data_IF_165311126225
#
_entry.id   IF_165311126225
#
_cell.length_a   1.000
_cell.length_b   1.000
_cell.length_c   1.000
_cell.angle_alpha   90.00
_cell.angle_beta   90.00
_cell.angle_gamma   90.00
#
_symmetry.space_group_name_H-M   'P 1'
#
loop_
_entity.id
_entity.type
_entity.pdbx_description
1 polymer ?
#
# COMPACT_ATOMS: atom_id res chain seq x y z
N UNK A 1 -21.30 -23.48 -9.68
CA UNK A 1 -19.91 -23.89 -9.19
C UNK A 1 -18.98 -22.79 -8.87
N UNK A 2 -18.37 -23.03 -8.00
CA UNK A 2 -17.23 -21.88 -7.17
C UNK A 2 -16.46 -21.89 -8.57
N UNK A 3 -15.66 -20.61 -8.65
CA UNK A 3 -14.81 -20.47 -9.67
C UNK A 3 -13.37 -20.55 -8.89
N UNK A 4 -12.80 -21.63 -9.85
CA UNK A 4 -11.23 -21.81 -8.91
C UNK A 4 -10.24 -21.54 -10.15
N UNK A 5 -9.27 -20.54 -9.83
CA UNK A 5 -8.47 -19.74 -10.77
C UNK A 5 -6.75 -21.01 -10.68
N UNK A 6 -7.26 -21.61 -9.96
CA UNK A 6 -6.34 -23.06 -10.02
C UNK A 6 -6.57 -23.97 -11.28
N UNK A 7 -7.57 -24.62 -10.87
CA UNK A 7 -8.50 -25.21 -11.93
C UNK A 7 -8.08 -25.25 -13.22
N UNK A 8 -8.75 -23.76 -13.37
CA UNK A 8 -9.11 -22.73 -14.23
C UNK A 8 -7.15 -22.77 -15.24
N UNK A 9 -5.87 -22.43 -14.48
CA UNK A 9 -4.69 -22.28 -15.02
C UNK A 9 -4.07 -23.78 -15.47
N UNK A 10 -4.74 -24.95 -14.58
CA UNK A 10 -4.38 -26.53 -14.67
C UNK A 10 -4.90 -26.80 -16.12
N UNK A 11 -6.27 -26.32 -16.63
CA UNK A 11 -6.87 -26.67 -18.04
C UNK A 11 -6.11 -26.15 -18.97
N UNK A 12 -5.48 -24.64 -19.08
CA UNK A 12 -4.53 -24.28 -19.84
C UNK A 12 -2.88 -25.06 -19.86
N UNK A 13 -2.65 -26.28 -18.83
CA UNK A 13 -1.50 -27.15 -19.20
C UNK A 13 -0.73 -26.85 -18.27
N UNK A 14 -0.85 -26.37 -17.08
CA UNK A 14 -0.22 -26.22 -16.04
C UNK A 14 -0.21 -27.23 -14.51
N UNK A 15 0.87 -27.84 -14.01
CA UNK A 15 0.38 -28.55 -12.98
C UNK A 15 0.12 -27.52 -11.68
N UNK A 16 -0.87 -28.20 -10.96
CA UNK A 16 -0.91 -27.26 -9.45
C UNK A 16 -0.55 -26.71 -8.87
N UNK A 17 0.33 -27.16 -9.02
CA UNK A 17 1.76 -26.34 -8.60
C UNK A 17 2.60 -25.33 -8.94
N UNK A 18 2.64 -25.37 -10.76
CA UNK A 18 2.65 -24.27 -11.33
C UNK A 18 1.76 -23.13 -11.59
N UNK A 19 0.26 -23.48 -11.64
CA UNK A 19 -0.89 -22.86 -11.15
C UNK A 19 -0.92 -22.30 -10.37
N UNK A 20 -0.52 -22.44 -9.20
CA UNK A 20 -0.54 -22.05 -7.89
C UNK A 20 0.35 -20.44 -7.86
N UNK A 21 1.59 -20.60 -8.28
CA UNK A 21 2.31 -20.09 -8.39
C UNK A 21 2.18 -18.85 -9.60
N UNK A 22 1.59 -19.17 -10.88
CA UNK A 22 1.47 -18.49 -11.67
C UNK A 22 0.01 -17.75 -11.33
N UNK A 23 -1.06 -17.93 -10.27
CA UNK A 23 -2.10 -17.43 -9.83
C UNK A 23 -0.97 -16.13 -8.98
N UNK A 24 -0.11 -16.28 -8.01
CA UNK A 24 0.44 -15.74 -7.01
C UNK A 24 1.08 -14.37 -7.86
N UNK A 25 1.87 -14.56 -8.79
CA UNK A 25 2.34 -13.89 -9.67
C UNK A 25 0.75 -13.03 -10.52
N UNK A 26 0.24 -13.27 -10.71
CA UNK A 26 -0.98 -12.63 -11.73
C UNK A 26 -1.46 -11.53 -10.38
N UNK A 27 -1.84 -12.10 -9.24
CA UNK A 27 -2.48 -11.46 -8.84
C UNK A 27 -1.83 -9.96 -7.79
N UNK A 28 -0.06 -10.37 -7.35
CA UNK A 28 0.43 -9.77 -6.59
C UNK A 28 1.80 -8.55 -7.62
N UNK A 29 1.94 -9.11 -8.57
CA UNK A 29 3.40 -9.16 -9.17
C UNK A 29 3.01 -8.50 -10.95
N UNK A 30 2.66 -9.56 -11.67
CA UNK A 30 2.69 -9.52 -13.00
C UNK A 30 4.20 -10.15 -13.55
N UNK A 31 5.40 -10.14 -12.61
CA UNK A 31 6.75 -9.98 -12.63
C UNK A 31 7.39 -11.22 -11.98
N UNK A 32 7.99 -11.90 -12.16
CA UNK A 32 9.05 -13.03 -11.40
C UNK A 32 9.99 -13.41 -12.09
N UNK A 33 10.80 -13.87 -11.09
CA UNK A 33 12.14 -14.20 -11.13
C UNK A 33 12.69 -16.23 -10.99
N UNK A 34 13.42 -16.41 -11.63
CA UNK A 34 13.44 -17.79 -11.86
C UNK A 34 13.67 -18.16 -10.38
N UNK A 35 14.62 -17.69 -9.34
CA UNK A 35 14.49 -17.90 -7.89
C UNK A 35 13.40 -18.11 -7.44
N UNK A 36 12.32 -17.38 -7.48
CA UNK A 36 11.44 -16.99 -6.58
C UNK A 36 10.11 -18.24 -6.82
N UNK A 37 10.46 -19.05 -8.14
CA UNK A 37 9.50 -19.59 -8.45
C UNK A 37 10.39 -21.04 -7.71
N UNK A 38 11.84 -21.44 -7.97
CA UNK A 38 12.53 -22.25 -7.10
C UNK A 38 12.42 -22.41 -5.76
N UNK A 39 12.50 -21.31 -4.95
CA UNK A 39 12.05 -20.86 -3.57
C UNK A 39 10.38 -21.65 -3.41
N UNK A 40 9.50 -20.93 -3.87
CA UNK A 40 7.97 -21.58 -3.93
C UNK A 40 8.01 -22.85 -4.38
N UNK A 41 8.10 -23.52 -5.36
CA UNK A 41 8.25 -25.04 -5.65
C UNK A 41 9.31 -25.63 -4.37
N UNK A 42 9.90 -25.31 -4.13
CA UNK A 42 10.89 -26.29 -3.12
C UNK A 42 12.22 -26.72 -4.28
N UNK A 43 12.49 -26.53 -4.92
CA UNK A 43 12.87 -27.05 -6.15
C UNK A 43 14.92 -26.84 -5.72
N UNK A 44 15.71 -27.48 -5.28
CA UNK A 44 16.73 -27.17 -5.17
C UNK A 44 18.09 -27.44 -6.78
N UNK A 45 16.89 -28.13 -7.49
CA UNK A 45 17.55 -28.55 -9.22
C UNK A 45 16.90 -27.85 -9.99
N UNK A 46 17.99 -27.46 -10.76
CA UNK A 46 17.19 -26.31 -11.94
C UNK A 46 16.29 -27.13 -13.23
N UNK A 47 16.17 -28.34 -13.10
CA UNK A 47 16.13 -28.63 -14.42
C UNK A 47 14.22 -28.78 -14.11
N UNK A 48 13.41 -28.18 -12.74
CA UNK A 48 11.77 -27.93 -13.03
C UNK A 48 11.94 -26.67 -13.13
N UNK A 49 13.11 -25.33 -12.73
CA UNK A 49 12.41 -24.49 -13.35
C UNK A 49 12.50 -24.02 -15.01
N UNK A 50 13.62 -24.70 -14.79
CA UNK A 50 13.94 -24.54 -16.56
C UNK A 50 12.80 -25.21 -17.55
N UNK A 51 12.25 -26.44 -17.05
CA UNK A 51 11.25 -26.97 -17.74
C UNK A 51 9.52 -25.96 -17.63
N UNK A 52 9.59 -25.44 -16.64
CA UNK A 52 8.21 -24.46 -16.15
C UNK A 52 8.58 -22.89 -17.84
N UNK A 53 9.68 -23.01 -17.10
CA UNK A 53 9.84 -21.41 -18.03
C UNK A 53 10.06 -21.91 -19.30
N UNK A 54 10.39 -23.11 -19.76
CA UNK A 54 10.26 -23.71 -21.23
C UNK A 54 8.73 -23.94 -21.68
N UNK A 55 7.64 -24.68 -20.73
CA UNK A 55 6.93 -24.91 -21.19
C UNK A 55 5.74 -23.19 -21.25
N UNK A 56 5.97 -22.37 -20.60
CA UNK A 56 5.39 -21.14 -20.41
C UNK A 56 5.89 -20.21 -21.53
N UNK A 57 7.21 -20.04 -21.74
CA UNK A 57 7.66 -19.21 -23.13
C UNK A 57 6.88 -20.06 -24.11
N UNK A 58 6.98 -21.63 -24.46
CA UNK A 58 6.09 -22.72 -25.75
C UNK A 58 4.93 -21.64 -25.57
N UNK A 59 4.17 -21.36 -24.21
CA UNK A 59 2.41 -21.45 -24.65
C UNK A 59 2.54 -19.77 -24.87
N UNK A 60 3.72 -18.93 -24.85
CA UNK A 60 3.74 -17.76 -25.11
C UNK A 60 3.04 -16.84 -24.02
N UNK A 61 2.94 -17.58 -22.95
CA UNK A 61 2.63 -17.30 -21.35
C UNK A 61 3.35 -15.70 -20.95
N UNK A 62 4.77 -15.76 -21.30
CA UNK A 62 6.07 -14.95 -20.58
C UNK A 62 6.04 -14.28 -21.89
N UNK A 63 6.85 -13.03 -21.56
CA UNK A 63 8.00 -12.35 -21.70
C UNK A 63 9.49 -11.91 -21.24
N UNK A 64 10.14 -12.43 -21.28
CA UNK A 64 11.69 -12.49 -20.81
C UNK A 64 12.12 -11.14 -21.09
N UNK A 65 12.37 -10.30 -20.05
CA UNK A 65 13.28 -9.23 -20.04
C UNK A 65 14.59 -9.47 -19.56
N UNK A 66 15.52 -8.83 -20.36
CA UNK A 66 17.69 -9.28 -20.17
C UNK A 66 17.84 -8.18 -19.60
N UNK A 67 18.45 -8.52 -18.09
CA UNK A 67 18.88 -7.48 -17.34
C UNK A 67 19.86 -7.25 -17.41
N UNK A 68 21.00 -7.23 -18.45
CA UNK A 68 22.52 -7.87 -18.62
C UNK A 68 22.66 -8.91 -17.20
N UNK A 69 24.01 -9.30 -17.45
CA UNK A 69 24.54 -10.31 -16.91
C UNK A 69 23.96 -11.76 -16.60
N UNK A 70 23.21 -12.04 -17.83
CA UNK A 70 22.52 -13.01 -17.57
C UNK A 70 21.36 -13.59 -16.72
N UNK A 71 21.27 -12.31 -15.81
CA UNK A 71 19.79 -12.14 -15.24
C UNK A 71 18.53 -11.51 -16.28
N UNK A 72 17.68 -12.65 -15.69
CA UNK A 72 16.42 -12.44 -16.43
C UNK A 72 15.11 -12.40 -15.59
N UNK A 73 14.27 -11.55 -16.37
CA UNK A 73 13.04 -11.21 -15.55
C UNK A 73 12.29 -12.07 -16.60
N UNK A 74 10.57 -12.34 -15.78
CA UNK A 74 9.87 -13.35 -16.45
C UNK A 74 8.75 -12.18 -16.31
N UNK A 75 8.29 -11.69 -17.46
CA UNK A 75 6.86 -11.42 -17.21
C UNK A 75 5.65 -12.10 -17.70
N UNK A 76 4.80 -11.93 -16.70
CA UNK A 76 3.35 -13.13 -17.32
C UNK A 76 2.54 -11.74 -18.06
N UNK A 77 2.32 -11.85 -19.29
CA UNK A 77 1.80 -10.67 -20.38
C UNK A 77 0.41 -11.66 -20.74
N UNK A 78 0.46 -13.06 -20.68
CA UNK A 78 -0.57 -13.46 -21.44
C UNK A 78 -2.00 -13.06 -20.96
N UNK A 79 -3.24 -13.08 -22.07
CA UNK A 79 -4.15 -12.59 -21.60
C UNK A 79 -5.50 -13.54 -21.08
N UNK A 80 -4.86 -14.94 -21.78
CA UNK A 80 -5.29 -15.92 -21.29
C UNK A 80 -5.35 -16.41 -20.37
N UNK A 81 -4.02 -16.71 -19.22
CA UNK A 81 -3.75 -16.87 -18.18
C UNK A 81 -4.35 -15.99 -17.10
N UNK A 82 -4.25 -14.76 -17.30
CA UNK A 82 -5.12 -13.60 -16.78
C UNK A 82 -6.69 -14.00 -16.97
N UNK A 83 -7.26 -14.02 -17.57
CA UNK A 83 -8.50 -14.75 -18.00
C UNK A 83 -8.83 -16.24 -17.12
N UNK A 84 -8.03 -17.05 -17.04
CA UNK A 84 -7.87 -17.71 -16.71
C UNK A 84 -8.20 -18.13 -14.74
N UNK A 85 -7.74 -16.53 -14.50
CA UNK A 85 -7.26 -15.84 -12.86
C UNK A 85 -8.54 -15.38 -12.56
N UNK A 86 -9.62 -14.73 -13.76
CA UNK A 86 -10.71 -13.89 -14.11
C UNK A 86 -10.47 -12.42 -13.77
N UNK A 87 -9.33 -12.13 -14.29
CA UNK A 87 -8.58 -10.43 -14.41
C UNK A 87 -8.18 -10.37 -15.43
N UNK A 88 -9.37 -10.44 -16.63
CA UNK A 88 -8.52 -9.79 -18.31
C UNK A 88 -8.03 -9.09 -18.34
N UNK A 89 -8.22 -8.09 -17.34
CA UNK A 89 -7.46 -6.35 -17.64
C UNK A 89 -6.84 -5.68 -16.28
N UNK A 90 -5.95 -7.06 -15.71
CA UNK A 90 -5.54 -6.50 -15.05
C UNK A 90 -4.33 -5.86 -15.66
N UNK A 91 -3.75 -4.42 -14.43
CA UNK A 91 -2.63 -4.17 -15.11
C UNK A 91 -1.54 -4.28 -14.95
N UNK A 92 -0.79 -5.61 -14.01
CA UNK A 92 0.15 -6.71 -14.31
C UNK A 92 0.55 -7.44 -15.13
N UNK A 93 -0.58 -7.45 -15.94
CA UNK A 93 0.03 -8.30 -17.48
C UNK A 93 0.40 -7.02 -18.68
N UNK A 94 0.77 -5.70 -18.02
CA UNK A 94 1.03 -4.56 -18.93
C UNK A 94 2.46 -4.33 -18.77
N UNK A 95 3.35 -4.00 -19.51
CA UNK A 95 4.77 -4.13 -19.60
C UNK A 95 4.91 -2.24 -18.88
N UNK A 96 5.65 -2.17 -17.44
CA UNK A 96 6.14 -0.98 -16.76
C UNK A 96 7.44 -0.84 -16.52
N UNK A 97 7.51 -0.04 -16.21
CA UNK A 97 9.37 0.78 -16.02
C UNK A 97 9.79 0.31 -14.54
N UNK A 98 11.25 0.45 -14.93
CA UNK A 98 12.08 -0.62 -13.99
C UNK A 98 11.61 -0.80 -12.57
N UNK A 99 11.70 1.00 -12.00
CA UNK A 99 11.25 0.82 -10.73
C UNK A 99 9.66 0.30 -10.33
N UNK A 100 9.11 0.40 -11.19
CA UNK A 100 7.66 -0.56 -10.87
C UNK A 100 8.08 -2.12 -10.77
N UNK A 101 8.88 -2.36 -12.28
CA UNK A 101 9.16 -4.18 -11.94
C UNK A 101 9.87 -4.47 -10.65
N UNK A 102 10.98 -3.64 -10.26
CA UNK A 102 11.94 -3.93 -8.97
C UNK A 102 10.34 -4.15 -7.70
N UNK A 103 9.89 -2.85 -7.45
CA UNK A 103 8.75 -3.24 -6.48
C UNK A 103 7.91 -4.04 -6.52
N UNK A 104 7.35 -5.08 -7.68
CA UNK A 104 6.44 -5.88 -8.04
C UNK A 104 7.08 -7.01 -7.29
N UNK A 105 8.74 -7.75 -8.02
CA UNK A 105 9.15 -8.20 -7.61
C UNK A 105 9.10 -8.68 -6.12
N UNK A 106 9.58 -8.09 -5.47
CA UNK A 106 9.97 -7.24 -3.76
C UNK A 106 8.56 -7.64 -3.48
N UNK A 107 7.25 -7.24 -3.38
CA UNK A 107 5.71 -7.57 -2.99
C UNK A 107 6.09 -9.38 -3.20
N UNK A 108 6.30 -9.84 -4.59
CA UNK A 108 6.28 -11.47 -4.52
C UNK A 108 7.06 -12.09 -3.89
N UNK A 109 8.15 -11.69 -3.25
CA UNK A 109 8.99 -12.00 -2.53
C UNK A 109 8.40 -12.01 -1.08
N UNK A 110 8.15 -10.95 -0.77
CA UNK A 110 7.46 -10.60 0.15
C UNK A 110 5.95 -11.77 0.99
N UNK A 111 5.22 -11.75 -0.43
CA UNK A 111 3.83 -13.22 -0.15
C UNK A 111 4.61 -13.97 -0.41
N UNK A 112 5.53 -14.64 -1.15
CA UNK A 112 6.13 -16.03 -1.23
C UNK A 112 6.44 -16.47 0.62
N UNK A 113 7.11 -15.70 1.08
CA UNK A 113 7.66 -15.86 2.37
C UNK A 113 6.28 -15.46 3.66
N UNK A 114 5.09 -15.67 3.25
CA UNK A 114 4.04 -15.84 3.89
C UNK A 114 2.66 -15.70 3.07
N UNK A 115 2.76 -17.24 2.56
CA UNK A 115 2.01 -18.12 1.91
C UNK A 115 0.48 -18.08 3.22
N UNK A 116 0.69 -17.93 4.07
CA UNK A 116 -0.26 -18.66 4.77
C UNK A 116 -0.87 -17.60 5.96
N UNK A 117 -0.61 -16.45 5.02
CA UNK A 117 -1.13 -15.37 5.85
C UNK A 117 -2.01 -14.52 5.45
N UNK A 118 -2.96 -13.43 6.17
CA UNK A 118 -4.43 -13.54 5.51
C UNK A 118 -3.89 -12.10 5.09
N UNK A 119 -4.18 -11.90 3.40
CA UNK A 119 -3.63 -11.42 2.43
C UNK A 119 -5.10 -10.70 1.65
N UNK A 120 -5.12 -9.50 1.90
CA UNK A 120 -6.32 -8.86 0.91
C UNK A 120 -5.87 -8.61 -0.52
N UNK A 121 -6.26 -9.27 -1.13
CA UNK A 121 -5.63 -10.10 -2.90
C UNK A 121 -5.68 -8.67 -4.20
N UNK A 122 -6.78 -8.27 -3.50
CA UNK A 122 -7.25 -7.51 -4.36
C UNK A 122 -8.26 -5.74 -4.55
N UNK A 123 -8.46 -5.00 -5.08
CA UNK A 123 -9.38 -4.30 -4.82
C UNK A 123 -10.35 -4.10 -4.21
N UNK A 124 -11.29 -5.30 -4.01
CA UNK A 124 -12.55 -5.45 -4.09
C UNK A 124 -12.41 -5.81 -2.53
N UNK A 125 -12.01 -7.51 -2.41
CA UNK A 125 -11.73 -7.48 -0.63
C UNK A 125 -10.86 -6.57 0.07
N UNK A 126 -9.85 -5.28 -0.60
CA UNK A 126 -9.63 -4.04 0.47
C UNK A 126 -10.65 -3.38 0.90
N UNK A 127 -11.81 -2.96 -0.07
CA UNK A 127 -12.79 -2.15 0.15
C UNK A 127 -13.82 -2.70 0.63
N UNK A 128 -13.97 -4.32 0.73
CA UNK A 128 -14.94 -4.82 1.27
C UNK A 128 -14.39 -4.92 2.82
N UNK A 129 -13.57 -5.44 2.86
CA UNK A 129 -12.71 -5.45 5.04
C UNK A 129 -12.61 -4.00 5.12
N UNK A 130 -12.44 -3.04 4.68
CA UNK A 130 -12.09 -1.69 5.41
C UNK A 130 -14.00 -0.69 5.40
N UNK A 131 -14.77 -0.93 4.95
CA UNK A 131 -15.61 -0.82 4.80
C UNK A 131 -16.74 -1.36 5.63
N UNK A 132 -16.89 -2.79 5.13
CA UNK A 132 -18.23 -3.68 5.98
C UNK A 132 -17.32 -3.83 7.52
N UNK A 133 -16.05 -4.29 7.73
CA UNK A 133 -15.42 -4.91 8.79
C UNK A 133 -14.98 -3.93 9.35
N UNK A 134 -14.22 -2.86 9.41
CA UNK A 134 -13.75 -1.61 9.87
C UNK A 134 -14.66 -0.71 9.78
N UNK A 135 -15.75 -0.81 9.13
CA UNK A 135 -17.06 0.30 9.46
C UNK A 135 -16.53 1.68 8.93
N UNK A 136 -15.62 1.77 8.14
CA UNK A 136 -14.69 3.05 7.31
C UNK A 136 -15.36 3.33 6.36
N UNK A 137 -15.53 4.63 5.84
CA UNK A 137 -16.41 5.54 5.55
C UNK A 137 -16.10 5.27 3.49
N UNK A 138 -16.02 5.36 2.97
CA UNK A 138 -15.62 4.65 1.19
C UNK A 138 -14.84 6.00 0.77
N UNK A 139 -15.08 7.04 1.46
CA UNK A 139 -14.54 8.44 0.95
C UNK A 139 -13.28 8.82 1.63
N UNK A 140 -13.33 7.69 2.81
CA UNK A 140 -11.23 7.58 3.75
C UNK A 140 -10.38 6.80 2.78
N UNK A 141 -10.96 6.25 1.99
CA UNK A 141 -10.15 5.00 1.53
C UNK A 141 -9.10 5.74 0.77
N UNK A 142 -7.84 5.16 0.39
CA UNK A 142 -7.08 5.75 -0.27
C UNK A 142 -7.23 5.94 -1.97
N UNK A 143 -7.39 6.51 -2.47
CA UNK A 143 -7.90 6.74 -4.15
C UNK A 143 -7.19 7.35 -5.26
N UNK A 144 -7.40 7.21 -6.40
CA UNK A 144 -7.05 7.59 -7.71
C UNK A 144 -7.61 7.23 -8.72
N UNK A 145 -7.53 8.93 -9.67
CA UNK A 145 -8.53 8.47 -10.83
C UNK A 145 -7.54 8.62 -12.17
N UNK A 146 -7.61 7.48 -12.76
CA UNK A 146 -6.73 6.74 -13.71
C UNK A 146 -7.51 6.35 -14.87
N UNK A 147 -8.88 7.16 -15.73
CA UNK A 147 -9.86 6.54 -16.66
C UNK A 147 -11.25 6.25 -15.68
N UNK A 148 -10.81 5.56 -14.38
CA UNK A 148 -11.93 5.27 -13.84
C UNK A 148 -11.20 5.83 -12.05
N UNK A 149 -12.18 5.75 -11.02
CA UNK A 149 -11.92 5.36 -9.69
C UNK A 149 -11.20 4.40 -9.70
N UNK A 150 -10.17 4.11 -8.58
CA UNK A 150 -9.55 3.52 -7.90
C UNK A 150 -9.32 3.16 -6.91
N UNK A 151 -9.61 2.37 -5.91
CA UNK A 151 -8.88 2.39 -4.58
C UNK A 151 -7.68 1.49 -4.17
N UNK A 152 -6.90 1.96 -3.68
CA UNK A 152 -5.75 1.50 -3.44
C UNK A 152 -4.59 1.17 -4.37
N UNK A 153 -4.32 2.21 -4.75
CA UNK A 153 -4.25 2.46 -6.60
C UNK A 153 -2.24 1.99 -6.18
N UNK A 154 -1.40 1.79 -5.20
CA UNK A 154 -0.42 1.24 -5.20
C UNK A 154 -0.32 0.02 -6.03
N UNK A 155 -1.16 -1.12 -4.84
CA UNK A 155 -1.54 -2.82 -5.16
C UNK A 155 -0.56 -3.03 -4.65
N UNK A 156 -0.21 -2.67 -3.06
CA UNK A 156 0.54 -3.10 -2.01
C UNK A 156 -0.44 -4.31 -1.43
N UNK A 157 0.02 -5.24 -0.99
CA UNK A 157 -0.78 -6.37 -0.18
C UNK A 157 -0.47 -5.52 1.39
N UNK A 158 -1.92 -5.89 2.20
CA UNK A 158 -2.49 -5.56 2.74
C UNK A 158 -2.48 -6.98 3.80
N UNK A 159 -1.97 -6.93 4.84
CA UNK A 159 -2.08 -8.28 5.63
C UNK A 159 -3.14 -8.14 7.14
N UNK A 160 -3.98 -8.84 7.37
CA UNK A 160 -4.86 -8.75 8.13
C UNK A 160 -4.59 -9.97 9.39
N UNK A 161 -4.28 -9.19 10.60
CA UNK A 161 -3.67 -10.22 11.84
C UNK A 161 -5.01 -11.38 12.32
N UNK A 162 -5.08 -12.47 12.91
CA UNK A 162 -6.23 -12.91 13.82
C UNK A 162 -7.10 -12.19 14.54
N UNK A 163 -6.57 -10.87 15.00
CA UNK A 163 -7.16 -9.94 15.43
C UNK A 163 -8.01 -8.67 14.77
N UNK A 164 -8.11 -8.81 13.66
CA UNK A 164 -8.08 -7.90 12.76
C UNK A 164 -7.50 -6.76 12.19
N UNK A 165 -6.65 -6.72 13.09
CA UNK A 165 -5.63 -5.49 13.04
C UNK A 165 -4.93 -5.06 11.33
N UNK A 166 -5.05 -4.93 10.79
CA UNK A 166 -4.59 -4.31 9.02
C UNK A 166 -3.02 -4.40 9.35
N UNK A 167 -2.36 -4.52 8.60
CA UNK A 167 -0.82 -4.34 8.40
C UNK A 167 -0.63 -3.90 6.33
N UNK A 168 -0.31 -2.91 6.82
CA UNK A 168 -0.41 -2.18 5.33
C UNK A 168 1.45 -2.54 5.41
N UNK A 169 1.82 -2.18 4.03
CA UNK A 169 2.91 -2.07 3.19
C UNK A 169 3.11 -1.20 2.58
N UNK A 170 4.42 -0.67 2.23
CA UNK A 170 5.00 0.20 1.35
C UNK A 170 6.34 -0.66 1.15
N UNK A 171 6.50 -0.69 -0.05
CA UNK A 171 7.75 -1.06 -0.89
C UNK A 171 8.51 -0.09 -1.43
N UNK A 172 9.90 0.32 -1.08
CA UNK A 172 10.89 1.06 -1.65
C UNK A 172 11.94 -0.06 -2.56
N UNK A 173 11.52 0.95 -3.37
CA UNK A 173 12.63 0.59 -5.03
C UNK A 173 13.98 1.04 -5.14
N UNK A 174 14.26 1.38 -3.56
CA UNK A 174 15.52 2.14 -3.76
C UNK A 174 15.63 3.09 -3.77
N UNK A 175 14.78 4.33 -3.78
CA UNK A 175 14.63 5.91 -4.58
C UNK A 175 15.85 6.72 -3.72
N UNK A 176 16.38 7.70 -4.32
CA UNK A 176 17.39 8.65 -3.66
C UNK A 176 16.51 9.26 -2.48
N UNK A 177 15.18 9.83 -2.18
CA UNK A 177 14.52 10.07 -0.95
C UNK A 177 13.26 9.17 -0.50
N UNK A 178 12.70 9.58 0.64
CA UNK A 178 11.85 9.08 1.16
C UNK A 178 10.15 9.64 0.68
N UNK A 179 10.44 10.47 -0.50
CA UNK A 179 9.52 11.51 -1.09
C UNK A 179 7.76 10.64 -1.19
N UNK A 180 8.15 9.49 -1.79
CA UNK A 180 7.23 8.68 -2.21
C UNK A 180 6.28 7.75 -1.14
N UNK A 181 7.59 7.74 0.04
CA UNK A 181 6.73 7.04 1.10
C UNK A 181 5.92 8.34 2.02
N UNK A 182 6.58 9.47 1.71
CA UNK A 182 5.64 10.46 2.40
C UNK A 182 4.38 11.12 1.44
N UNK A 183 3.94 10.74 0.20
CA UNK A 183 3.22 10.41 -0.34
C UNK A 183 2.25 9.85 -0.43
N UNK A 184 3.00 8.92 0.06
CA UNK A 184 1.87 7.14 0.60
C UNK A 184 1.25 7.43 2.21
N UNK A 185 1.73 8.09 3.08
CA UNK A 185 1.31 8.02 4.28
C UNK A 185 0.33 9.48 3.86
N UNK A 186 0.36 10.51 3.22
CA UNK A 186 -0.12 11.70 3.27
C UNK A 186 -1.95 10.75 2.51
N UNK A 187 -1.54 10.24 1.66
CA UNK A 187 -2.97 9.90 0.87
C UNK A 187 -3.38 8.53 1.75
N UNK A 188 -2.71 7.93 2.65
CA UNK A 188 -3.12 7.10 3.84
C UNK A 188 -3.49 7.63 5.04
N UNK A 189 -3.53 8.73 5.14
CA UNK A 189 -4.13 9.49 6.41
C UNK A 189 -5.44 9.13 6.58
N UNK A 190 -6.51 9.96 5.72
CA UNK A 190 -7.85 9.84 6.44
C UNK A 190 -8.18 8.41 6.74
N UNK A 191 -7.26 7.06 5.75
CA UNK A 191 -7.88 5.76 6.30
C UNK A 191 -7.45 5.68 7.89
N UNK A 192 -5.81 6.10 8.08
CA UNK A 192 -5.16 5.73 9.37
C UNK A 192 -6.05 6.24 10.67
N UNK A 193 -6.53 7.75 10.56
CA UNK A 193 -7.10 8.26 11.30
C UNK A 193 -8.60 7.24 11.93
N UNK A 194 -9.23 6.88 10.70
CA UNK A 194 -10.26 5.93 10.96
C UNK A 194 -10.34 4.62 11.71
N UNK A 195 -9.00 3.97 11.15
CA UNK A 195 -8.86 2.77 11.86
C UNK A 195 -8.82 2.44 13.43
N UNK A 196 -8.20 3.69 14.46
CA UNK A 196 -7.94 3.54 15.63
C UNK A 196 -6.66 2.39 15.94
N UNK A 197 -6.30 1.57 15.08
CA UNK A 197 -5.14 0.08 15.37
C UNK A 197 -4.63 0.09 14.34
N UNK A 198 -3.75 0.07 13.48
CA UNK A 198 -2.74 -0.43 12.24
C UNK A 198 -1.44 -0.63 12.32
N UNK A 199 -0.83 -1.85 11.65
CA UNK A 199 0.40 -1.15 11.36
C UNK A 199 1.43 -1.02 10.06
N UNK A 200 2.43 -0.43 10.03
CA UNK A 200 2.55 0.05 8.64
C UNK A 200 4.01 -0.41 8.32
N UNK A 201 4.46 -1.49 7.53
CA UNK A 201 5.64 -2.01 7.25
C UNK A 201 6.40 -0.96 6.11
N UNK A 202 7.77 -0.87 6.32
CA UNK A 202 8.28 -0.36 4.93
C UNK A 202 9.58 -1.29 4.94
N UNK A 203 9.44 -1.66 3.74
CA UNK A 203 9.85 -2.93 3.20
C UNK A 203 11.11 -2.28 1.95
N UNK A 204 12.37 -2.57 1.99
CA UNK A 204 13.60 -2.37 0.73
C UNK A 204 14.54 -3.32 1.45
N UNK A 205 15.58 -3.54 -0.62
CA UNK A 205 16.42 -4.28 -0.68
C UNK A 205 17.60 -4.01 -0.10
N UNK A 206 17.47 -2.36 0.38
CA UNK A 206 18.76 -2.08 1.16
C UNK A 206 18.47 -1.12 2.30
N UNK A 207 19.33 -0.58 3.44
CA UNK A 207 18.63 -0.31 4.56
C UNK A 207 18.52 1.53 4.33
N UNK A 208 19.29 2.04 3.40
CA UNK A 208 19.88 3.36 2.63
C UNK A 208 18.19 4.25 3.25
N UNK A 209 17.13 3.81 3.51
CA UNK A 209 16.38 4.72 3.15
C UNK A 209 15.36 4.18 5.16
N UNK A 210 15.44 3.19 5.54
CA UNK A 210 15.09 2.80 6.75
C UNK A 210 15.03 3.92 7.86
N UNK A 211 16.28 4.88 7.78
CA UNK A 211 16.05 6.17 8.94
C UNK A 211 15.09 7.29 8.10
N UNK A 212 15.18 7.31 6.95
CA UNK A 212 14.68 8.30 6.62
C UNK A 212 12.94 7.92 6.75
N UNK A 213 12.70 7.20 6.09
CA UNK A 213 11.26 6.20 6.80
C UNK A 213 10.89 6.55 8.14
N UNK A 214 11.51 5.82 8.52
CA UNK A 214 11.04 6.32 10.72
C UNK A 214 11.36 7.35 10.62
N UNK A 215 11.98 8.64 9.98
CA UNK A 215 11.12 10.32 10.41
C UNK A 215 10.31 10.32 9.78
N UNK A 216 9.86 9.95 8.57
CA UNK A 216 9.02 10.33 8.05
C UNK A 216 7.74 9.77 8.20
N UNK A 217 7.86 8.66 9.05
CA UNK A 217 6.59 8.38 10.23
C UNK A 217 6.16 8.93 11.13
N UNK A 218 7.33 9.35 11.84
CA UNK A 218 7.67 10.23 13.22
C UNK A 218 7.10 11.00 13.10
N UNK A 219 7.41 12.06 11.82
CA UNK A 219 6.74 13.44 11.53
C UNK A 219 5.44 13.17 10.97
N UNK A 220 4.80 12.05 10.72
CA UNK A 220 3.62 11.99 10.06
C UNK A 220 2.68 11.73 11.21
N UNK A 221 3.14 10.93 12.30
CA UNK A 221 2.86 10.35 13.47
C UNK A 221 3.52 11.08 14.45
N UNK A 222 3.96 12.30 15.19
CA UNK A 222 4.39 12.88 16.26
C UNK A 222 3.84 11.73 17.39
N UNK A 223 4.32 11.65 18.61
CA UNK A 223 3.35 11.40 19.79
C UNK A 223 2.60 11.98 20.42
N UNK A 224 2.75 13.59 20.13
CA UNK A 224 1.42 13.97 20.60
C UNK A 224 0.63 14.57 19.84
N UNK A 225 0.14 13.53 18.46
CA UNK A 225 -0.60 13.51 17.66
C UNK A 225 -1.61 11.97 17.21
N UNK A 226 -1.11 11.17 18.80
CA UNK A 226 -1.72 9.86 18.82
C UNK A 226 -2.34 10.00 20.31
N UNK A 227 -2.81 11.57 20.90
CA UNK A 227 -3.48 12.36 21.91
C UNK A 227 -4.83 11.79 21.93
N UNK A 228 -5.52 11.56 21.93
CA UNK A 228 -6.87 11.18 21.87
C UNK A 228 -7.06 11.17 20.30
N UNK A 229 -6.33 10.70 19.17
CA UNK A 229 -7.12 10.83 18.07
C UNK A 229 -7.80 9.71 17.98
N UNK A 230 -9.36 9.79 17.63
CA UNK A 230 -10.19 8.63 17.34
C UNK A 230 -10.77 8.70 16.36
N UNK A 231 -11.77 8.26 15.48
CA UNK A 231 -12.85 8.91 14.48
C UNK A 231 -13.56 9.85 15.23
N UNK A 232 -13.88 10.20 16.25
CA UNK A 232 -14.46 11.22 16.57
C UNK A 232 -13.74 12.73 16.59
N UNK A 233 -12.14 12.65 16.98
CA UNK A 233 -11.08 13.58 17.00
C UNK A 233 -9.88 12.80 15.64
N UNK A 234 -10.70 12.67 14.50
CA UNK A 234 -9.77 13.06 13.76
C UNK A 234 -8.34 13.44 13.27
N UNK A 235 -7.96 14.61 14.54
CA UNK A 235 -6.88 15.74 14.20
C UNK A 235 -6.33 15.50 15.61
N UNK A 236 -7.16 14.91 16.32
CA UNK A 236 -6.71 14.89 18.03
C UNK A 236 -7.64 15.46 18.71
N UNK A 237 -7.37 15.12 20.16
CA UNK A 237 -7.86 16.00 21.55
C UNK A 237 -7.54 17.16 21.44
N UNK A 238 -6.30 17.57 21.05
CA UNK A 238 -5.96 19.16 21.14
C UNK A 238 -6.42 19.74 20.01
N UNK A 239 -6.52 19.49 18.97
CA UNK A 239 -7.09 20.17 17.90
C UNK A 239 -8.77 20.22 18.06
N UNK A 240 -9.44 19.26 18.49
CA UNK A 240 -10.81 19.37 18.59
C UNK A 240 -10.56 20.63 19.59
N UNK A 241 -10.29 20.62 21.14
CA UNK A 241 -10.27 21.76 22.32
C UNK A 241 -9.71 22.99 21.50
N UNK A 242 -8.83 22.97 20.46
CA UNK A 242 -8.85 24.71 20.25
C UNK A 242 -9.99 24.87 18.99
N UNK A 243 -10.26 24.10 18.25
CA UNK A 243 -11.72 24.46 17.91
C UNK A 243 -12.81 24.66 18.52
N UNK A 244 -13.19 24.30 19.70
CA UNK A 244 -14.21 24.51 20.45
C UNK A 244 -13.86 25.89 21.39
N UNK A 245 -12.71 26.30 21.16
CA UNK A 245 -12.56 27.44 22.05
C UNK A 245 -12.30 28.63 20.58
N UNK A 246 -11.69 28.16 19.53
CA UNK A 246 -12.02 29.32 18.37
C UNK A 246 -13.57 29.86 17.99
N UNK A 247 -14.31 28.65 18.21
CA UNK A 247 -15.91 28.83 17.58
C UNK A 247 -16.65 29.90 18.51
N UNK A 248 -16.23 29.32 20.16
CA UNK A 248 -16.97 30.17 20.61
C UNK A 248 -15.98 32.00 21.15
N UNK A 249 -15.49 31.93 20.98
CA UNK A 249 -14.48 33.62 20.62
C UNK A 249 -15.18 34.13 19.31
N UNK A 250 -15.38 33.25 18.26
CA UNK A 250 -15.80 33.93 16.81
C UNK A 250 -17.43 34.23 16.89
N UNK A 251 -18.28 33.27 17.85
CA UNK A 251 -19.41 33.38 18.30
C UNK A 251 -19.73 34.93 19.21
N UNK A 252 -18.83 35.21 19.81
CA UNK A 252 -19.07 36.17 21.09
C UNK A 252 -18.23 37.57 20.19
N UNK A 253 -17.88 37.80 18.90
CA UNK A 253 -17.47 38.88 18.55
C UNK A 253 -16.67 39.57 19.04
N UNK A 254 -15.39 39.15 19.78
CA UNK A 254 -14.50 39.81 20.18
C UNK A 254 -12.94 40.01 19.70
N UNK A 255 -12.91 39.62 19.01
CA UNK A 255 -11.08 39.26 18.65
C UNK A 255 -11.33 39.51 17.36
N UNK A 256 -9.49 39.88 16.27
CA UNK A 256 -9.51 39.58 15.08
C UNK A 256 -9.24 38.15 14.83
N UNK A 257 -9.48 37.65 14.22
CA UNK A 257 -9.40 36.26 14.39
C UNK A 257 -8.07 35.98 13.55
N UNK A 258 -7.10 35.48 14.11
CA UNK A 258 -5.40 34.92 13.25
C UNK A 258 -6.03 34.08 12.20
N UNK A 259 -4.75 34.51 11.20
CA UNK A 259 -5.00 33.54 9.78
C UNK A 259 -5.10 31.99 10.69
N UNK A 260 -4.04 31.40 11.76
CA UNK A 260 -4.39 29.85 12.20
C UNK A 260 -5.80 29.58 12.78
N UNK A 261 -6.14 30.38 13.24
CA UNK A 261 -7.43 30.43 13.88
C UNK A 261 -8.73 30.04 12.84
N UNK A 262 -8.67 30.98 11.85
CA UNK A 262 -9.59 30.32 10.25
C UNK A 262 -8.90 29.50 9.78
N UNK A 263 -8.01 28.59 9.63
CA UNK A 263 -7.47 27.00 9.02
C UNK A 263 -8.45 26.25 10.41
N UNK A 264 -8.23 26.59 11.49
CA UNK A 264 -8.65 25.77 12.35
C UNK A 264 -10.27 25.60 12.41
N UNK A 265 -10.53 26.46 12.45
CA UNK A 265 -12.26 26.72 12.15
C UNK A 265 -12.36 25.88 10.75
N UNK A 266 -11.99 26.31 10.08
CA UNK A 266 -12.58 25.59 8.39
C UNK A 266 -11.84 23.91 8.43
N UNK A 267 -10.92 23.75 9.15
CA UNK A 267 -10.65 22.32 9.40
C UNK A 267 -11.98 21.66 10.32
N UNK A 268 -12.51 22.03 11.77
CA UNK A 268 -12.91 21.83 12.30
C UNK A 268 -14.66 21.53 11.95
N UNK A 269 -15.17 22.68 11.49
CA UNK A 269 -16.15 23.04 10.72
C UNK A 269 -16.69 21.28 10.25
N UNK A 270 -15.71 20.89 8.79
CA UNK A 270 -16.06 19.60 7.82
C UNK A 270 -15.72 18.39 8.89
N UNK A 271 -15.27 18.58 10.10
CA UNK A 271 -14.81 17.20 10.75
C UNK A 271 -15.65 16.94 11.87
N UNK A 272 -16.27 18.20 12.64
CA UNK A 272 -16.92 18.26 14.31
C UNK A 272 -18.45 18.37 14.22
N UNK A 273 -18.87 17.87 13.20
CA UNK A 273 -20.61 18.21 12.79
C UNK A 273 -21.39 16.94 13.30
N UNK A 274 -20.89 16.28 14.37
CA UNK A 274 -21.72 15.16 14.70
C UNK A 274 -22.75 15.28 15.90
N UNK A 275 -24.02 14.64 16.48
CA UNK A 275 -24.57 14.96 17.28
C UNK A 275 -23.92 15.09 18.86
N UNK A 276 -22.86 14.24 18.59
CA UNK A 276 -21.90 14.51 19.68
C UNK A 276 -20.74 15.66 20.23
N UNK A 277 -20.49 16.11 18.91
CA UNK A 277 -19.73 17.09 18.61
C UNK A 277 -20.62 18.50 18.77
N UNK A 278 -21.60 18.29 18.85
CA UNK A 278 -22.70 19.50 18.72
C UNK A 278 -23.19 19.69 20.75
N UNK A 279 -23.47 18.51 21.16
CA UNK A 279 -23.49 18.13 22.43
C UNK A 279 -21.94 18.80 23.59
N UNK A 280 -21.21 17.98 23.18
CA UNK A 280 -19.84 18.42 23.57
C UNK A 280 -19.48 19.99 23.64
N UNK A 281 -20.15 20.84 22.16
CA UNK A 281 -19.51 22.03 22.04
C UNK A 281 -20.60 22.99 22.91
N UNK A 282 -22.31 22.52 23.33
CA UNK A 282 -22.86 22.66 24.10
C UNK A 282 -22.74 23.00 25.74
N UNK A 283 -22.01 21.21 25.99
CA UNK A 283 -21.06 21.01 26.78
C UNK A 283 -20.13 22.29 27.49
N UNK A 284 -19.25 22.34 26.77
CA UNK A 284 -18.23 23.77 27.06
C UNK A 284 -18.71 25.09 27.16
N UNK A 285 -19.61 25.32 26.06
CA UNK A 285 -20.47 26.49 25.96
C UNK A 285 -20.96 27.30 27.72
N UNK A 286 -21.48 26.41 28.18
CA UNK A 286 -22.28 25.81 29.73
C UNK A 286 -20.79 25.84 30.75
N UNK A 287 -20.01 25.89 30.36
CA UNK A 287 -19.02 25.33 31.08
C UNK A 287 -18.75 24.17 32.36
N UNK A 288 -19.62 22.83 31.34
CA UNK A 288 -20.08 21.88 32.34
C UNK A 288 -18.81 20.79 31.99
N UNK A 289 -18.25 21.15 31.11
CA UNK A 289 -17.27 20.55 30.69
C UNK A 289 -15.89 21.21 30.99
N UNK A 290 -14.40 20.79 31.00
CA UNK A 290 -13.41 21.34 30.61
C UNK A 290 -12.08 20.43 29.67
N UNK A 291 -11.66 21.34 29.45
CA UNK A 291 -10.10 21.05 28.32
C UNK A 291 -9.64 19.73 29.27
N UNK A 292 -9.65 19.55 30.31
CA UNK A 292 -8.63 18.23 31.08
C UNK A 292 -9.98 17.14 31.16
N UNK A 293 -11.50 17.25 30.63
CA UNK A 293 -12.34 16.60 31.59
C UNK A 293 -12.24 15.65 29.41
N UNK A 294 -12.45 16.75 28.84
CA UNK A 294 -12.32 16.65 26.87
C UNK A 294 -10.74 15.49 27.02
N UNK A 295 -9.87 15.87 27.20
CA UNK A 295 -8.72 15.41 26.75
C UNK A 295 -8.52 13.82 27.65
N UNK A 296 -9.15 13.63 29.22
CA UNK A 296 -9.45 12.33 29.42
C UNK A 296 -10.34 11.70 29.11
N UNK A 297 -10.86 12.22 28.36
CA UNK A 297 -12.21 11.16 27.60
C UNK A 297 -11.68 10.45 26.40
N UNK A 298 -10.85 11.56 25.44
CA UNK A 298 -10.42 10.61 24.33
C UNK A 298 -9.25 10.24 24.29
N UNK A 299 -8.31 10.28 25.52
CA UNK A 299 -7.16 10.01 25.58
C UNK A 299 -7.00 8.40 25.99
N UNK A 300 -8.53 7.79 26.39
CA UNK A 300 -8.50 6.65 26.81
C UNK A 300 -8.73 6.00 25.59
N UNK A 301 -8.85 6.09 24.22
CA UNK A 301 -9.29 5.82 23.14
C UNK A 301 -7.93 6.30 21.62
N UNK A 302 -6.75 6.22 22.44
CA UNK A 302 -5.58 6.47 21.33
C UNK A 302 -5.35 5.41 20.70
N UNK A 303 -5.05 5.97 19.40
CA UNK A 303 -4.73 5.63 18.61
C UNK A 303 -3.66 4.52 18.40
N UNK A 304 -3.49 3.07 17.84
CA UNK A 304 -2.27 2.33 18.46
C UNK A 304 -1.62 2.24 16.91
N UNK A 305 -0.49 2.90 16.92
CA UNK A 305 0.31 2.85 15.13
C UNK A 305 1.76 2.16 15.25
N UNK A 306 2.03 0.78 15.00
CA UNK A 306 3.06 0.11 15.07
C UNK A 306 3.93 0.69 13.52
N UNK A 307 5.12 0.82 13.76
CA UNK A 307 6.35 1.01 12.33
C UNK A 307 7.42 0.00 12.54
N UNK A 308 7.77 -0.33 11.70
CA UNK A 308 9.20 -1.45 11.27
C UNK A 308 9.21 -1.12 9.76
N UNK A 309 10.77 -1.70 10.12
CA UNK A 309 11.72 -1.27 8.88
C UNK A 309 11.89 -3.11 8.45
N UNK A 310 11.41 -3.73 7.51
CA UNK A 310 12.28 -5.19 6.88
C UNK A 310 13.20 -4.84 5.68
N UNK A 311 14.39 -5.41 5.57
CA UNK A 311 15.08 -5.15 4.41
C UNK A 311 14.82 -6.93 4.08
N UNK A 312 14.53 -7.34 2.52
CA UNK A 312 14.84 -8.26 2.16
C UNK A 312 15.85 -8.58 1.62
N UNK A 313 16.60 -10.04 1.71
CA UNK A 313 17.86 -10.54 1.70
C UNK A 313 18.16 -10.68 -0.07
N UNK A 314 17.75 -9.74 -1.53
CA UNK A 314 17.78 -10.10 -2.52
C UNK A 314 18.12 -8.76 -3.05
N UNK A 315 19.23 -8.87 -4.14
CA UNK A 315 19.11 -7.78 -4.96
C UNK A 315 18.22 -8.27 -6.06
N UNK A 316 17.65 -6.75 -6.83
CA UNK A 316 16.35 -7.05 -7.55
C UNK A 316 16.86 -6.75 -8.94
N UNK A 317 17.27 -7.33 -10.31
CA UNK A 317 17.64 -6.64 -11.57
C UNK A 317 17.15 -5.28 -11.79
N UNK A 318 17.31 -4.52 -12.53
CA UNK A 318 16.96 -3.39 -13.45
C UNK A 318 17.62 -3.47 -14.94
N UNK A 319 16.69 -3.07 -15.82
CA UNK A 319 17.07 -3.22 -17.44
C UNK A 319 17.77 -2.02 -17.73
N UNK A 320 17.93 -1.42 -16.57
CA UNK A 320 19.42 0.50 -16.72
C UNK A 320 20.42 -0.46 -16.90
N UNK A 321 20.84 -1.07 -17.50
CA UNK A 321 22.24 -1.86 -17.98
C UNK A 321 22.63 -1.85 -19.59
N UNK A 322 21.37 -1.75 -20.44
CA UNK A 322 21.61 -1.51 -22.28
C UNK A 322 20.75 -0.06 -22.55
N UNK A 323 21.19 0.86 -22.83
CA UNK A 323 21.24 2.01 -23.73
C UNK A 323 22.90 2.22 -24.20
N UNK A 324 23.63 1.11 -24.43
CA UNK A 324 25.06 1.61 -25.01
C UNK A 324 23.80 1.62 -26.65
N UNK A 325 24.37 2.80 -27.19
CA UNK A 325 23.78 3.39 -28.46
C UNK A 325 24.83 2.39 -29.39
N UNK A 326 24.16 1.91 -30.38
CA UNK A 326 24.88 1.44 -31.94
C UNK A 326 25.75 2.39 -31.78
N UNK A 327 27.28 2.15 -32.29
CA UNK A 327 28.54 3.05 -32.28
C UNK A 327 27.77 2.81 -33.86
N UNK A 328 27.76 4.27 -34.84
CA UNK A 328 27.21 3.94 -36.16
C UNK A 328 29.36 4.05 -36.48
N UNK A 329 29.04 2.57 -37.37
CA UNK A 329 29.86 2.44 -38.30
C UNK A 329 29.87 3.10 -39.51
N UNK A 330 30.91 4.27 -39.15
CA UNK A 330 31.36 5.51 -40.78
C UNK A 330 31.91 4.51 -41.63
N UNK A 331 31.16 4.28 -42.44
CA UNK A 331 31.98 3.61 -43.51
C UNK A 331 32.20 5.34 -43.57
N UNK A 332 33.86 5.44 -44.03
CA UNK A 332 34.58 5.99 -44.77
C UNK A 332 35.61 5.62 -46.16
N UNK A 333 35.43 5.54 -46.86
CA UNK A 333 35.87 5.23 -48.58
C UNK A 333 36.64 6.64 -48.54
N UNK A 334 37.84 5.93 -48.61
CA UNK A 334 38.69 6.95 -49.77
C UNK A 334 40.12 5.33 -49.78
#
# INVERSE_FOLDING_TARGET
MDYDPISSLEAIGYLEREASFLYLVAIHSGYFLRRQYSQFAQCDRGAMSTRFLEKASRFHHLRVIECGQGRHIYHLASKPVYEAVGRPDSQNRRLKGDSYIKARLMVLDFVLARLSANILEDEAGKVDFFTTQCGVRSELLPRSYAGRLMYFPDGFPILVSNAGVPRFTFFDEGQVTATRFERYLKQYNPLFAALGEFELVFIADNESNSDRAKAAFGRFLPADRMRGVTPMTPLGVDHFIRFLGVRQQSEVGGRGVLSSDLQTLREGENLYASLEHQALYAAWKLGSTSEEKIRQRFLQTSMRATFSTVVLPYGYPTSAMEHRQPVHEGLRAR
#
